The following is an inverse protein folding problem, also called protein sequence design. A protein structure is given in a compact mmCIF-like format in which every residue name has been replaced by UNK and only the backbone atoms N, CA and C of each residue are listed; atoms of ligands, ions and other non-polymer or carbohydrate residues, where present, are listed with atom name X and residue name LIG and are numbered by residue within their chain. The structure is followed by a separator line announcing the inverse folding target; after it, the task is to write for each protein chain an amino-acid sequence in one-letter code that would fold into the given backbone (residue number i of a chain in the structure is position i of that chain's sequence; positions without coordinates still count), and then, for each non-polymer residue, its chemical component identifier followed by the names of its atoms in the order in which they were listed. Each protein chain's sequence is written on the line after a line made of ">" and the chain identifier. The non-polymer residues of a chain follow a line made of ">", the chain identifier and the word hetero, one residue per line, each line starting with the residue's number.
data_IF_157062295943
#
_entry.id   IF_157062295943
#
_cell.length_a   1.000
_cell.length_b   1.000
_cell.length_c   1.000
_cell.angle_alpha   90.00
_cell.angle_beta   90.00
_cell.angle_gamma   90.00
#
_symmetry.space_group_name_H-M   'P 1'
#
loop_
_entity.id
_entity.type
_entity.pdbx_description
1 polymer ?
#
# COMPACT_ATOMS: atom_id res chain seq x y z
N UNK A 1 -14.70 -34.20 11.26
CA UNK A 1 -13.37 -33.51 11.24
C UNK A 1 -13.57 -32.19 10.10
N UNK A 2 -14.06 -31.15 9.68
CA UNK A 2 -13.92 -30.27 8.63
C UNK A 2 -12.90 -29.27 9.02
N UNK A 3 -12.44 -29.27 7.81
CA UNK A 3 -10.49 -28.16 7.49
C UNK A 3 -11.36 -27.03 7.29
N UNK A 4 -10.52 -25.88 7.74
CA UNK A 4 -10.61 -24.26 7.60
C UNK A 4 -10.28 -24.08 6.40
N UNK A 5 -11.37 -24.30 5.57
CA UNK A 5 -11.43 -23.76 4.07
C UNK A 5 -11.95 -22.43 4.09
N UNK A 6 -12.12 -21.24 4.92
CA UNK A 6 -12.72 -20.33 5.58
C UNK A 6 -12.08 -18.72 5.53
N UNK A 7 -11.04 -18.95 6.36
CA UNK A 7 -9.64 -18.06 6.46
C UNK A 7 -8.49 -18.13 5.34
N UNK A 8 -8.75 -18.89 4.39
CA UNK A 8 -7.92 -19.01 3.08
C UNK A 8 -8.29 -17.77 2.49
N UNK A 9 -10.15 -18.07 1.83
CA UNK A 9 -11.11 -16.89 0.94
C UNK A 9 -10.94 -15.80 1.56
N UNK A 10 -10.79 -15.44 2.79
CA UNK A 10 -10.94 -14.22 3.48
C UNK A 10 -9.71 -13.06 3.43
N UNK A 11 -8.30 -14.27 3.70
CA UNK A 11 -7.10 -13.90 3.48
C UNK A 11 -7.18 -12.92 1.92
N UNK A 12 -7.29 -13.94 1.00
CA UNK A 12 -7.33 -13.37 -0.49
C UNK A 12 -7.72 -12.27 -1.15
N UNK A 13 -9.85 -12.35 -0.37
CA UNK A 13 -10.19 -11.10 -1.08
C UNK A 13 -9.82 -9.54 -0.05
N UNK A 14 -9.02 -9.95 0.87
CA UNK A 14 -8.42 -8.69 1.50
C UNK A 14 -7.27 -8.18 0.80
N UNK A 15 -6.10 -9.71 0.45
CA UNK A 15 -5.05 -9.28 -0.07
C UNK A 15 -5.48 -8.21 -1.95
N UNK A 16 -7.09 -8.69 -2.17
CA UNK A 16 -7.36 -8.28 -3.46
C UNK A 16 -7.81 -6.87 -3.42
N UNK A 17 -8.77 -6.71 -2.34
CA UNK A 17 -9.14 -5.32 -1.97
C UNK A 17 -7.69 -4.10 -1.26
N UNK A 18 -6.71 -4.79 -1.00
CA UNK A 18 -5.50 -3.98 -0.55
C UNK A 18 -4.42 -3.89 -1.96
N UNK A 19 -4.56 -4.57 -3.23
CA UNK A 19 -4.29 -4.61 -3.69
C UNK A 19 -4.89 -3.11 -4.74
N UNK A 20 -6.41 -3.28 -5.02
CA UNK A 20 -6.86 -2.45 -5.50
C UNK A 20 -6.63 -0.96 -5.35
N UNK A 21 -6.04 -1.09 -4.06
CA UNK A 21 -6.35 0.15 -3.02
C UNK A 21 -4.76 1.06 -3.24
N UNK A 22 -3.94 -0.30 -3.10
CA UNK A 22 -2.23 0.12 -3.61
C UNK A 22 -2.34 0.93 -4.99
N UNK A 23 -3.13 0.27 -5.86
CA UNK A 23 -3.03 0.58 -7.45
C UNK A 23 -3.46 2.17 -7.22
N UNK A 24 -4.68 2.27 -6.80
CA UNK A 24 -5.23 3.78 -6.37
C UNK A 24 -4.62 4.43 -6.28
N UNK A 25 -3.83 4.51 -5.35
CA UNK A 25 -2.85 5.50 -4.13
C UNK A 25 -1.97 5.68 -5.02
N UNK A 26 -0.90 4.48 -5.54
CA UNK A 26 -0.10 4.69 -7.04
C UNK A 26 -0.71 5.86 -7.88
N UNK A 27 -1.71 5.62 -8.45
CA UNK A 27 -2.47 6.64 -9.74
C UNK A 27 -2.46 8.09 -9.01
N UNK A 28 -2.78 8.21 -8.09
CA UNK A 28 -3.56 9.20 -7.51
C UNK A 28 -1.94 9.94 -7.16
N UNK A 29 -0.61 9.31 -6.68
CA UNK A 29 0.36 10.08 -6.32
C UNK A 29 1.16 10.19 -7.54
N UNK A 30 1.45 9.57 -8.87
CA UNK A 30 1.47 9.66 -10.17
C UNK A 30 0.63 10.61 -10.95
N UNK A 31 -0.30 11.11 -10.49
CA UNK A 31 -1.31 11.79 -11.47
C UNK A 31 -0.75 13.70 -10.49
N UNK A 32 -0.72 13.08 -9.13
CA UNK A 32 -0.32 14.59 -8.42
C UNK A 32 1.19 14.83 -7.75
N UNK A 33 1.83 15.30 -8.20
CA UNK A 33 2.98 15.45 -7.49
C UNK A 33 3.18 15.94 -6.13
N UNK A 34 2.46 17.07 -5.63
CA UNK A 34 2.08 17.28 -4.64
C UNK A 34 2.18 16.09 -3.29
N UNK A 35 0.74 16.12 -3.66
CA UNK A 35 0.26 14.71 -2.96
C UNK A 35 1.57 13.79 -2.66
N UNK A 36 2.45 13.46 -3.58
CA UNK A 36 3.53 12.28 -3.64
C UNK A 36 4.44 12.90 -2.35
N UNK A 37 4.57 14.47 -2.51
CA UNK A 37 5.60 15.33 -1.60
C UNK A 37 5.01 14.96 -0.18
N UNK A 38 3.34 15.32 -0.02
CA UNK A 38 3.07 15.40 1.32
C UNK A 38 2.88 13.65 1.46
N UNK A 39 2.86 13.00 0.70
CA UNK A 39 2.74 11.19 1.16
C UNK A 39 4.10 10.70 1.85
N UNK A 40 5.45 11.20 1.24
CA UNK A 40 6.57 10.80 1.04
C UNK A 40 7.24 11.42 3.01
N UNK A 41 6.43 12.73 2.86
CA UNK A 41 6.94 13.50 4.41
C UNK A 41 6.64 12.77 5.59
N UNK A 42 5.10 12.67 5.15
CA UNK A 42 4.47 12.23 6.14
C UNK A 42 5.32 10.56 6.54
N UNK A 43 5.36 9.84 5.35
CA UNK A 43 6.48 8.74 5.69
C UNK A 43 7.55 8.93 6.72
N UNK A 44 8.31 9.72 6.33
CA UNK A 44 9.46 10.12 7.02
C UNK A 44 9.46 10.76 7.90
N UNK A 45 8.52 11.32 8.60
CA UNK A 45 7.92 11.93 10.21
C UNK A 45 7.99 10.47 11.02
N UNK A 46 7.25 9.22 10.14
CA UNK A 46 7.40 7.75 10.72
C UNK A 46 8.60 6.97 11.43
N UNK A 47 9.04 6.85 12.67
CA UNK A 47 10.57 6.25 12.56
C UNK A 47 11.09 5.44 12.69
N UNK A 48 10.59 4.55 11.72
CA UNK A 48 10.33 3.14 11.07
C UNK A 48 10.72 3.63 9.41
N UNK A 49 12.29 3.42 9.48
CA UNK A 49 12.19 3.83 7.95
C UNK A 49 12.06 3.10 6.75
N UNK A 50 11.75 1.43 7.52
CA UNK A 50 11.19 0.63 6.26
C UNK A 50 9.21 1.74 5.63
N UNK A 51 8.94 2.04 6.56
CA UNK A 51 7.50 2.86 5.73
C UNK A 51 8.35 3.87 5.03
N UNK A 52 9.41 4.77 5.03
CA UNK A 52 9.45 5.84 4.69
C UNK A 52 10.05 4.89 2.86
N UNK A 53 10.82 3.84 2.73
CA UNK A 53 11.20 3.30 1.76
C UNK A 53 10.16 2.50 1.09
N UNK A 54 9.08 2.11 1.45
CA UNK A 54 7.98 1.43 1.15
C UNK A 54 6.81 2.62 0.26
N UNK A 55 6.85 3.83 1.42
CA UNK A 55 6.10 4.43 0.34
C UNK A 55 6.95 5.45 -0.56
N UNK A 56 8.03 5.34 -0.98
CA UNK A 56 9.23 5.67 -1.77
C UNK A 56 9.11 4.42 -3.45
N UNK A 57 9.24 3.26 -2.56
CA UNK A 57 8.72 2.37 -3.88
C UNK A 57 7.63 2.34 -4.55
N UNK A 58 6.25 3.28 -3.72
CA UNK A 58 4.98 3.15 -3.87
C UNK A 58 4.69 4.18 -5.10
N UNK A 59 6.05 5.57 -4.71
CA UNK A 59 5.55 6.68 -5.55
C UNK A 59 6.51 5.88 -6.87
N UNK A 60 7.08 5.42 -6.78
CA UNK A 60 8.33 5.29 -8.13
C UNK A 60 7.93 4.23 -8.86
N UNK A 61 6.37 3.08 -8.15
CA UNK A 61 5.64 2.20 -8.99
C UNK A 61 7.06 0.65 -8.97
N UNK A 62 7.86 0.28 -8.13
CA UNK A 62 8.28 -0.25 -8.09
C UNK A 62 7.66 -1.99 -7.43
#
# INVERSE_FOLDING_TARGET
>A
MARPQTARSRRRARDELTVSHRERLVEELLADPKLAAEYLLAAAEDSDHRVYFTAVRTVTGQ
#
